data_IF_338756238520
#
_entry.id   IF_338756238520
#
_cell.length_a   1.000
_cell.length_b   1.000
_cell.length_c   1.000
_cell.angle_alpha   90.00
_cell.angle_beta   90.00
_cell.angle_gamma   90.00
#
_symmetry.space_group_name_H-M   'P 1'
#
loop_
_entity.id
_entity.type
_entity.pdbx_description
1 polymer ?
#
# COMPACT_ATOMS: atom_id res chain seq x y z
N UNK A 1 -30.54 10.63 -3.72
CA UNK A 1 -30.75 9.67 -2.57
C UNK A 1 -29.68 10.57 -1.88
N UNK A 2 -30.25 11.59 -0.84
CA UNK A 2 -30.27 12.14 0.56
C UNK A 2 -29.51 11.56 1.54
N UNK A 3 -28.19 11.81 1.75
CA UNK A 3 -27.88 11.33 3.27
C UNK A 3 -27.90 10.20 4.05
N UNK A 4 -26.63 9.51 3.93
CA UNK A 4 -26.67 8.57 4.87
C UNK A 4 -25.31 9.07 5.65
N UNK A 5 -25.42 9.79 6.45
CA UNK A 5 -23.93 10.67 6.88
C UNK A 5 -24.35 9.80 8.29
N UNK A 6 -23.67 9.24 8.57
CA UNK A 6 -23.00 8.48 9.73
C UNK A 6 -23.44 7.26 9.66
N UNK A 7 -23.73 6.43 8.44
CA UNK A 7 -23.45 5.01 8.54
C UNK A 7 -21.90 4.94 7.34
N UNK A 8 -21.20 3.59 8.46
CA UNK A 8 -19.83 3.52 8.10
C UNK A 8 -20.01 2.67 6.23
N UNK A 9 -19.13 3.79 6.12
CA UNK A 9 -19.16 3.43 4.15
C UNK A 9 -18.31 1.55 3.62
N UNK A 10 -19.00 1.00 3.09
CA UNK A 10 -17.99 -0.01 2.80
C UNK A 10 -17.42 0.55 1.59
N UNK A 11 -16.12 0.33 1.76
CA UNK A 11 -15.00 0.71 0.52
C UNK A 11 -14.75 0.11 -0.22
N UNK A 12 -14.96 -1.60 -0.12
CA UNK A 12 -14.70 -3.13 -0.99
C UNK A 12 -13.83 -3.82 -0.32
N UNK A 13 -13.55 -4.37 -0.98
CA UNK A 13 -12.64 -5.56 -0.43
C UNK A 13 -11.14 -5.52 -1.24
N UNK A 14 -9.93 -6.31 -0.28
CA UNK A 14 -8.75 -6.25 -0.02
C UNK A 14 -8.42 -7.94 -0.37
N UNK A 15 -8.11 -8.15 -1.57
CA UNK A 15 -7.85 -10.15 -1.67
C UNK A 15 -6.02 -9.85 -1.47
N UNK A 16 -5.70 -10.91 -0.56
CA UNK A 16 -4.02 -10.89 -0.30
C UNK A 16 -4.06 -12.57 -0.48
N UNK A 17 -2.99 -12.62 -1.69
CA UNK A 17 -2.49 -14.12 -1.83
C UNK A 17 -0.98 -14.18 -1.00
N UNK A 18 -1.05 -15.00 -0.19
CA UNK A 18 -0.60 -15.51 1.43
C UNK A 18 1.08 -15.95 0.23
N UNK A 19 0.74 -17.09 -0.66
CA UNK A 19 1.90 -17.37 -0.99
C UNK A 19 2.56 -16.36 -2.16
N UNK A 20 2.11 -15.66 -2.85
CA UNK A 20 2.46 -14.91 -2.98
C UNK A 20 3.35 -13.83 -2.75
N UNK A 21 2.97 -13.18 -1.99
CA UNK A 21 3.32 -12.69 -0.65
C UNK A 21 4.60 -13.11 -0.03
N UNK A 22 5.25 -13.69 0.50
CA UNK A 22 5.97 -15.00 0.89
C UNK A 22 6.85 -14.91 -0.27
N UNK A 23 6.48 -15.51 -1.23
CA UNK A 23 7.65 -15.53 -2.12
C UNK A 23 7.96 -14.22 -2.82
N UNK A 24 7.12 -12.85 -3.18
CA UNK A 24 8.04 -11.93 -3.08
C UNK A 24 8.54 -10.85 -1.96
N UNK A 25 8.11 -11.22 -0.50
CA UNK A 25 9.22 -11.04 0.18
C UNK A 25 10.46 -11.52 0.80
N UNK A 26 10.56 -13.08 0.16
CA UNK A 26 11.94 -13.00 0.50
C UNK A 26 12.57 -13.11 -1.25
N UNK A 27 11.99 -12.76 -1.81
CA UNK A 27 12.84 -12.24 -3.35
C UNK A 27 13.52 -10.86 -3.01
N UNK A 28 12.97 -9.92 -2.22
CA UNK A 28 13.16 -9.12 -2.15
C UNK A 28 13.98 -8.65 -0.86
N UNK A 29 14.14 -9.55 -0.05
CA UNK A 29 14.67 -9.73 1.32
C UNK A 29 14.06 -8.86 2.46
N UNK A 30 12.73 -8.83 2.21
CA UNK A 30 11.86 -8.02 3.25
C UNK A 30 11.13 -9.09 4.25
N UNK A 31 11.05 -8.58 5.47
CA UNK A 31 9.94 -9.22 6.43
C UNK A 31 8.64 -9.36 5.83
N UNK A 32 7.96 -10.84 5.79
CA UNK A 32 6.81 -11.22 5.61
C UNK A 32 5.74 -10.35 6.16
N UNK A 33 6.29 -9.67 7.65
CA UNK A 33 4.99 -9.00 8.58
C UNK A 33 5.05 -7.88 7.72
N UNK A 34 6.20 -7.23 7.03
CA UNK A 34 6.22 -5.84 6.85
C UNK A 34 5.63 -5.60 4.90
N UNK A 35 5.90 -6.60 4.36
CA UNK A 35 5.95 -6.56 3.12
C UNK A 35 3.96 -6.99 3.15
N UNK A 36 3.26 -7.89 4.09
CA UNK A 36 2.12 -8.21 3.92
C UNK A 36 1.31 -6.91 4.35
N UNK A 37 1.73 -5.58 5.66
CA UNK A 37 1.80 -4.77 6.19
C UNK A 37 1.24 -3.32 4.64
N UNK A 38 2.78 -3.34 3.75
CA UNK A 38 2.89 -2.78 3.05
C UNK A 38 1.43 -3.10 1.77
N UNK A 39 1.21 -4.23 1.33
CA UNK A 39 0.41 -4.69 0.80
C UNK A 39 -0.96 -4.51 1.07
N UNK A 40 -1.67 -4.38 2.18
CA UNK A 40 -2.77 -4.04 3.08
C UNK A 40 -3.23 -2.43 2.96
N UNK A 41 -2.06 -2.04 3.08
CA UNK A 41 -2.06 -0.35 3.20
C UNK A 41 -2.51 0.42 1.51
N UNK A 42 -1.64 -0.27 0.77
CA UNK A 42 -1.67 -0.05 -0.73
C UNK A 42 -3.17 -0.26 -1.15
N UNK A 43 -3.73 -1.60 -0.73
CA UNK A 43 -5.13 -2.21 -1.06
C UNK A 43 -6.10 -1.21 -0.63
N UNK A 44 -6.13 -1.00 0.62
CA UNK A 44 -7.03 0.35 1.11
C UNK A 44 -6.70 1.72 0.85
N UNK A 45 -5.38 2.07 0.46
CA UNK A 45 -5.77 3.09 -0.38
C UNK A 45 -6.13 2.82 -1.78
N UNK A 46 -5.95 1.99 -2.76
CA UNK A 46 -6.81 2.09 -3.65
C UNK A 46 -8.47 2.01 -3.69
N UNK A 47 -8.84 1.61 -2.50
CA UNK A 47 -9.65 1.58 -2.12
C UNK A 47 -10.55 3.08 -1.67
N UNK A 48 -10.08 3.86 -1.17
CA UNK A 48 -10.01 5.60 -1.04
C UNK A 48 -9.50 6.25 -2.20
N UNK A 49 -9.68 5.76 -3.18
CA UNK A 49 -9.66 6.01 -4.43
C UNK A 49 -7.89 6.75 -5.08
N UNK A 50 -7.21 6.69 -5.00
CA UNK A 50 -5.36 6.50 -4.41
C UNK A 50 -5.43 5.27 -5.79
N UNK A 51 -4.43 6.05 -6.86
CA UNK A 51 -4.10 5.17 -7.98
C UNK A 51 -2.40 5.66 -8.14
N UNK A 52 -2.04 4.63 -8.87
CA UNK A 52 -0.50 5.18 -9.34
C UNK A 52 -0.37 4.63 -10.61
N UNK A 53 -1.34 5.10 -11.69
CA UNK A 53 -1.17 4.83 -13.29
C UNK A 53 -0.49 5.80 -13.73
N UNK A 54 -0.51 7.28 -13.19
CA UNK A 54 0.68 8.35 -13.90
C UNK A 54 1.63 8.16 -12.58
N UNK A 55 3.04 8.69 -13.32
CA UNK A 55 3.80 9.16 -12.00
C UNK A 55 4.05 10.56 -10.95
N UNK A 56 2.96 11.09 -11.16
CA UNK A 56 2.24 11.77 -10.03
C UNK A 56 1.64 11.34 -8.96
N UNK A 57 0.73 10.49 -9.54
CA UNK A 57 -0.19 9.81 -9.18
C UNK A 57 0.66 8.81 -8.09
N UNK A 58 1.71 7.80 -8.79
CA UNK A 58 2.31 6.97 -7.88
C UNK A 58 2.96 7.83 -6.72
N UNK A 59 3.71 8.76 -7.00
CA UNK A 59 4.69 9.84 -5.89
C UNK A 59 4.12 9.79 -4.76
N UNK A 60 2.63 10.55 -5.53
CA UNK A 60 1.46 10.97 -4.15
C UNK A 60 0.94 10.01 -3.38
N UNK A 61 0.93 8.27 -3.67
CA UNK A 61 0.24 7.23 -3.51
C UNK A 61 1.77 6.80 -2.57
N UNK A 62 3.03 6.57 -3.04
CA UNK A 62 4.14 6.45 -2.19
C UNK A 62 4.52 6.91 -1.22
N UNK A 63 4.08 8.12 -0.80
CA UNK A 63 4.00 9.37 0.37
C UNK A 63 3.28 8.90 0.85
N UNK A 64 2.05 8.51 0.73
CA UNK A 64 0.95 8.12 1.84
C UNK A 64 1.37 6.93 2.60
N UNK A 65 1.86 5.81 1.38
CA UNK A 65 2.01 4.53 1.69
C UNK A 65 3.42 4.87 2.95
N UNK A 66 4.06 5.47 2.29
CA UNK A 66 5.83 5.65 3.52
C UNK A 66 5.44 6.26 4.67
N UNK A 67 4.47 7.51 4.63
CA UNK A 67 3.55 7.64 6.52
C UNK A 67 3.34 6.91 7.03
N UNK A 68 1.63 6.26 6.31
CA UNK A 68 1.10 5.30 7.19
C UNK A 68 2.16 4.37 7.60
N UNK A 69 3.18 3.57 7.05
CA UNK A 69 4.18 2.41 7.24
C UNK A 69 4.70 2.66 8.26
N UNK A 70 5.55 3.81 8.42
CA UNK A 70 6.02 4.48 9.45
C UNK A 70 5.26 4.55 10.86
N UNK A 71 4.48 4.94 10.71
CA UNK A 71 3.00 5.34 11.95
C UNK A 71 2.88 3.79 12.51
N UNK A 72 2.87 2.89 11.96
CA UNK A 72 2.38 1.41 12.09
C UNK A 72 4.29 0.81 12.61
N UNK A 73 4.78 1.33 12.23
CA UNK A 73 6.19 0.74 12.65
C UNK A 73 7.37 0.04 11.90
N UNK A 74 6.48 0.15 10.54
CA UNK A 74 7.25 -0.76 9.58
C UNK A 74 8.26 0.14 8.86
N UNK A 75 9.60 -0.27 8.21
CA UNK A 75 10.15 0.41 7.43
C UNK A 75 9.23 0.57 5.92
N UNK A 76 10.35 1.89 5.55
CA UNK A 76 10.05 2.16 4.15
C UNK A 76 9.98 1.17 2.84
N UNK A 77 9.24 0.93 1.96
CA UNK A 77 9.46 -0.39 1.08
C UNK A 77 9.76 0.40 -0.29
N UNK A 78 10.03 1.46 -0.27
CA UNK A 78 10.61 1.91 -1.68
C UNK A 78 12.12 2.52 -1.13
N UNK A 79 12.77 2.61 0.09
CA UNK A 79 14.01 2.43 0.76
C UNK A 79 15.05 1.68 -0.09
N UNK A 80 14.71 0.36 -0.60
CA UNK A 80 15.57 -0.54 -1.55
C UNK A 80 15.45 -0.03 -2.65
N UNK A 81 14.69 0.30 -3.70
CA UNK A 81 14.64 0.49 -4.84
C UNK A 81 15.03 2.11 -5.65
N UNK A 82 16.19 3.02 -4.38
CA UNK A 82 16.98 3.50 -5.38
C UNK A 82 17.88 3.68 -6.55
N UNK A 83 17.44 2.82 -7.72
CA UNK A 83 17.97 2.79 -9.15
C UNK A 83 17.77 3.95 -8.93
N UNK A 84 18.57 5.20 -9.85
CA UNK A 84 18.41 5.99 -10.30
C UNK A 84 17.61 6.00 -11.28
N UNK A 85 15.97 6.70 -11.44
CA UNK A 85 15.73 7.08 -12.84
C UNK A 85 16.29 7.94 -13.41
N UNK A 86 16.67 7.36 -14.68
CA UNK A 86 17.27 7.96 -15.83
C UNK A 86 16.74 8.69 -16.63
#
# INVERSE_FOLDING_TARGET
>A
DEDATGCPRLLGDVVLALETIEREAAAQSKPLADHLSHLTVHGVLHLLGHDHKTETQATAMEALETEILSGLGVDDPYAATDEPVG
#
